data_IF_624159416113
#
_entry.id   IF_624159416113
#
_cell.length_a   1.000
_cell.length_b   1.000
_cell.length_c   1.000
_cell.angle_alpha   90.00
_cell.angle_beta   90.00
_cell.angle_gamma   90.00
#
_symmetry.space_group_name_H-M   'P 1'
#
loop_
_entity.id
_entity.type
_entity.pdbx_description
1 polymer ?
#
# COMPACT_ATOMS: atom_id res chain seq x y z
N UNK A 1 3.43 -16.05 -13.83
CA UNK A 1 4.30 -15.93 -13.19
C UNK A 1 4.28 -15.04 -11.67
N UNK A 2 4.11 -15.66 -10.58
CA UNK A 2 3.31 -14.47 -9.22
C UNK A 2 4.92 -13.67 -8.36
N UNK A 3 4.49 -12.69 -9.22
CA UNK A 3 5.93 -11.59 -8.61
C UNK A 3 6.55 -11.69 -7.26
N UNK A 4 7.67 -12.25 -6.71
CA UNK A 4 8.29 -12.62 -5.76
C UNK A 4 8.12 -11.65 -4.93
N UNK A 5 7.56 -10.50 -5.28
CA UNK A 5 8.17 -8.95 -4.11
C UNK A 5 6.48 -8.94 -3.41
N UNK A 6 5.23 -9.50 -3.96
CA UNK A 6 3.72 -9.46 -3.32
C UNK A 6 3.78 -10.69 -2.05
N UNK A 7 4.19 -10.46 -0.78
CA UNK A 7 4.30 -10.87 0.13
C UNK A 7 3.06 -11.58 0.60
N UNK A 8 1.91 -10.85 0.91
CA UNK A 8 0.57 -10.52 1.71
C UNK A 8 -0.13 -10.24 1.09
N UNK A 9 -1.54 -11.14 0.29
CA UNK A 9 -2.51 -10.63 0.16
C UNK A 9 -3.61 -9.96 1.42
N UNK A 10 -4.02 -8.78 1.40
CA UNK A 10 -4.58 -8.24 2.55
C UNK A 10 -5.88 -7.33 1.82
N UNK A 11 -7.10 -7.31 3.11
CA UNK A 11 -8.09 -6.55 2.55
C UNK A 11 -8.20 -4.70 3.23
N UNK A 12 -8.63 -4.00 2.31
CA UNK A 12 -8.63 -2.24 2.56
C UNK A 12 -8.69 -2.20 3.99
N UNK A 13 -9.83 -3.01 4.53
CA UNK A 13 -10.00 -2.66 6.34
C UNK A 13 -8.76 -3.14 7.12
N UNK A 14 -7.90 -4.20 6.60
CA UNK A 14 -7.17 -4.16 7.79
C UNK A 14 -5.49 -3.33 7.37
N UNK A 15 -5.92 -3.29 5.99
CA UNK A 15 -4.35 -2.29 5.68
C UNK A 15 -4.81 -0.86 6.30
N UNK A 16 -6.38 -0.14 6.44
CA UNK A 16 -6.55 0.74 7.04
C UNK A 16 -6.09 0.67 8.76
N UNK A 17 -6.41 -0.41 9.35
CA UNK A 17 -6.25 -0.89 10.40
C UNK A 17 -5.05 -0.72 10.76
N UNK A 18 -3.88 -1.14 10.01
CA UNK A 18 -2.32 -0.78 10.25
C UNK A 18 -1.75 0.59 9.76
N UNK A 19 -2.23 1.10 9.13
CA UNK A 19 -1.98 2.44 9.01
C UNK A 19 -2.64 3.60 9.75
N UNK A 20 -3.39 3.55 10.30
CA UNK A 20 -3.91 4.74 11.27
C UNK A 20 -2.87 5.61 11.39
N UNK A 21 -2.98 6.93 10.96
CA UNK A 21 -2.11 8.08 11.43
C UNK A 21 -3.12 9.31 12.45
N UNK A 22 -2.72 9.61 13.87
CA UNK A 22 -3.22 10.63 14.47
C UNK A 22 -2.22 11.65 14.33
N UNK A 23 -3.01 12.79 13.48
CA UNK A 23 -1.95 14.34 13.73
C UNK A 23 -3.33 15.54 13.57
N UNK A 24 -2.66 16.23 14.85
CA UNK A 24 -4.03 17.46 14.50
C UNK A 24 -3.91 18.32 13.35
N UNK A 25 -3.15 18.09 12.42
CA UNK A 25 -3.73 18.42 10.98
C UNK A 25 -4.17 17.94 10.35
N UNK A 26 -4.55 17.15 10.61
CA UNK A 26 -5.74 16.14 9.72
C UNK A 26 -7.26 16.16 10.41
N UNK A 27 -6.98 16.58 11.25
CA UNK A 27 -8.36 16.81 11.75
C UNK A 27 -8.85 16.01 13.26
N UNK A 28 -9.34 15.92 13.99
CA UNK A 28 -9.59 15.16 15.55
C UNK A 28 -9.28 13.52 15.32
N UNK A 29 -9.69 13.11 14.51
CA UNK A 29 -9.81 11.46 14.33
C UNK A 29 -8.75 10.89 13.23
N UNK A 30 -8.26 9.63 14.05
CA UNK A 30 -6.96 9.43 13.12
C UNK A 30 -7.58 8.94 11.77
N UNK A 31 -6.46 9.34 10.81
CA UNK A 31 -6.78 8.60 9.17
C UNK A 31 -6.05 7.88 9.01
N UNK A 32 -5.92 6.62 8.05
CA UNK A 32 -5.64 5.84 7.31
C UNK A 32 -4.54 6.60 6.41
N UNK A 33 -3.23 6.27 6.69
CA UNK A 33 -2.29 6.55 5.82
C UNK A 33 -1.88 8.26 6.05
N UNK A 34 -2.64 8.72 6.82
CA UNK A 34 -2.42 10.74 7.17
C UNK A 34 -2.15 10.74 5.60
N UNK A 35 -1.34 11.83 5.60
CA UNK A 35 -1.09 12.99 4.53
C UNK A 35 -1.63 12.21 3.12
N UNK A 36 -0.86 10.98 3.33
CA UNK A 36 -1.61 10.29 2.09
C UNK A 36 -2.65 9.30 1.56
N UNK A 37 -3.98 9.87 2.63
CA UNK A 37 -5.19 8.83 2.75
C UNK A 37 -5.85 9.47 1.16
N UNK A 38 -5.40 10.37 0.75
CA UNK A 38 -6.38 11.02 -0.23
C UNK A 38 -5.93 10.06 -1.47
N UNK A 39 -4.36 9.55 -1.45
CA UNK A 39 -4.33 8.85 -2.14
C UNK A 39 -4.97 7.44 -2.30
N UNK A 40 -4.75 7.17 -0.77
CA UNK A 40 -5.15 5.55 -0.90
C UNK A 40 -6.68 5.68 -1.37
N UNK A 41 -7.69 6.86 -0.74
CA UNK A 41 -9.28 6.71 -1.37
C UNK A 41 -9.06 6.44 -3.08
N UNK A 42 -8.20 7.49 -3.39
CA UNK A 42 -8.06 7.40 -5.26
C UNK A 42 -7.61 5.63 -5.52
N UNK A 43 -6.73 5.41 -5.09
CA UNK A 43 -6.78 4.22 -5.05
C UNK A 43 -7.62 3.03 -4.73
N UNK A 44 -8.27 2.99 -3.91
CA UNK A 44 -9.54 2.16 -3.84
C UNK A 44 -10.45 2.68 -4.52
N UNK A 45 -10.52 3.81 -4.97
CA UNK A 45 -12.07 4.34 -6.18
C UNK A 45 -11.36 3.94 -7.71
N UNK A 46 -10.22 3.19 -7.51
CA UNK A 46 -10.07 2.77 -8.86
C UNK A 46 -10.21 1.27 -9.00
N UNK A 47 -10.80 0.38 -7.44
CA UNK A 47 -10.88 -0.90 -7.29
C UNK A 47 -12.43 -1.60 -8.66
N UNK A 48 -12.20 -2.64 -8.71
CA UNK A 48 -13.23 -3.34 -9.92
C UNK A 48 -13.16 -4.36 -9.33
N UNK A 49 -14.51 -5.48 -9.44
CA UNK A 49 -14.26 -6.67 -8.90
C UNK A 49 -13.17 -7.63 -9.63
N UNK A 50 -12.68 -8.76 -8.43
CA UNK A 50 -11.85 -9.26 -8.67
C UNK A 50 -10.35 -8.52 -8.90
N UNK A 51 -10.15 -7.63 -8.35
CA UNK A 51 -8.66 -6.91 -7.85
C UNK A 51 -8.51 -7.39 -6.63
N UNK A 52 -7.30 -7.37 -6.50
CA UNK A 52 -6.59 -8.10 -5.05
C UNK A 52 -5.79 -6.95 -4.74
N UNK A 53 -5.63 -6.69 -3.25
CA UNK A 53 -4.95 -5.63 -2.76
C UNK A 53 -3.80 -5.93 -2.16
N UNK A 54 -2.66 -6.02 -2.20
CA UNK A 54 -1.28 -6.73 -1.58
C UNK A 54 -0.19 -6.12 -0.71
N UNK A 55 0.54 -6.20 0.24
CA UNK A 55 1.72 -5.81 0.70
C UNK A 55 2.54 -6.01 -0.21
N UNK A 56 3.57 -5.02 -0.36
CA UNK A 56 5.07 -5.72 -1.02
C UNK A 56 6.34 -5.49 -0.48
N UNK A 57 7.32 -5.68 -0.62
CA UNK A 57 8.29 -5.85 -0.18
C UNK A 57 9.40 -5.60 -1.32
N UNK A 58 10.23 -4.50 -2.25
CA UNK A 58 11.32 -4.87 -2.75
C UNK A 58 12.87 -5.77 -2.54
N UNK A 59 13.04 -6.89 -3.24
CA UNK A 59 14.51 -7.57 -2.95
C UNK A 59 14.67 -6.94 -2.14
N UNK A 60 15.63 -8.10 -0.99
CA UNK A 60 16.92 -7.57 -0.11
C UNK A 60 18.16 -6.76 -0.58
N UNK A 61 18.37 -6.95 -2.05
CA UNK A 61 19.71 -6.25 -2.56
C UNK A 61 18.50 -5.04 -3.02
N UNK A 62 17.87 -4.71 -3.14
CA UNK A 62 17.61 -3.58 -3.04
C UNK A 62 17.35 -2.46 -2.13
N UNK A 63 17.43 -3.08 -1.03
CA UNK A 63 17.54 -2.29 0.53
C UNK A 63 18.98 -2.29 0.65
N UNK A 64 19.97 -3.04 -0.13
CA UNK A 64 21.29 -2.91 0.60
C UNK A 64 22.18 -1.52 -0.52
N UNK A 65 20.98 -1.41 -1.71
CA UNK A 65 21.40 -0.51 -2.26
C UNK A 65 20.44 1.05 -2.12
N UNK A 66 20.20 1.05 -1.43
CA UNK A 66 19.52 2.04 -1.20
C UNK A 66 18.52 2.94 -2.18
N UNK A 67 17.90 1.65 -2.49
CA UNK A 67 16.80 1.43 -3.59
C UNK A 67 15.71 0.76 -3.08
N UNK A 68 15.13 0.53 -1.61
CA UNK A 68 14.41 -0.38 -1.00
C UNK A 68 13.06 0.28 -1.00
N UNK A 69 11.92 -0.52 -1.42
CA UNK A 69 10.61 0.25 -1.22
C UNK A 69 10.01 -0.84 -0.29
N UNK A 70 8.56 -0.75 0.28
CA UNK A 70 7.92 -1.51 0.63
C UNK A 70 6.42 -0.78 1.10
N UNK A 71 5.40 -1.26 0.55
CA UNK A 71 3.88 -0.85 0.89
C UNK A 71 2.54 -1.22 0.57
N UNK A 72 1.91 -1.40 -0.17
CA UNK A 72 0.47 -1.78 -0.71
C UNK A 72 0.30 -0.81 -2.15
N UNK A 73 -0.04 -2.71 -2.84
CA UNK A 73 0.16 -2.67 -4.26
C UNK A 73 -1.95 -2.90 -4.65
N UNK A 74 -1.82 -2.32 -5.60
CA UNK A 74 -3.08 -2.60 -5.99
C UNK A 74 -3.14 -3.60 -7.28
N UNK A 75 -3.48 -5.28 -7.72
CA UNK A 75 -3.57 -5.78 -8.21
C UNK A 75 -4.25 -6.27 -9.23
N UNK A 76 -4.53 -6.34 -10.44
CA UNK A 76 -5.63 -6.71 -11.53
C UNK A 76 -5.08 -7.96 -12.49
N UNK A 77 -5.79 -9.41 -12.50
CA UNK A 77 -5.10 -10.00 -13.12
C UNK A 77 -3.88 -10.00 -12.94
N UNK A 78 -2.91 -10.23 -12.50
CA UNK A 78 -1.64 -10.39 -11.47
C UNK A 78 -0.87 -8.82 -12.32
N UNK A 79 -1.32 -8.03 -12.61
CA UNK A 79 -0.92 -6.74 -12.93
C UNK A 79 -0.87 -5.66 -11.96
N UNK A 80 -0.31 -4.85 -11.70
CA UNK A 80 -0.08 -3.78 -10.69
C UNK A 80 -0.62 -2.70 -11.45
N UNK A 81 -1.64 -2.00 -11.09
CA UNK A 81 -2.07 -1.37 -11.47
C UNK A 81 -2.55 0.52 -10.59
N UNK A 82 -1.77 0.08 -9.58
CA UNK A 82 -1.54 1.14 -9.03
C UNK A 82 -0.88 0.67 -7.64
N UNK A 83 -0.58 1.62 -6.41
CA UNK A 83 0.54 1.62 -5.19
C UNK A 83 0.80 2.58 -4.53
N UNK A 84 0.82 2.36 -3.53
CA UNK A 84 0.95 3.26 -2.06
C UNK A 84 2.15 2.64 -1.19
N UNK A 85 3.29 3.43 -1.37
CA UNK A 85 5.12 3.54 -0.69
C UNK A 85 4.77 4.15 0.70
N UNK A 86 4.73 2.76 1.50
CA UNK A 86 4.91 3.25 2.99
C UNK A 86 6.29 2.98 3.82
N UNK A 87 7.14 2.34 3.26
CA UNK A 87 8.85 2.45 3.84
C UNK A 87 9.66 2.62 2.31
N UNK A 88 10.59 3.64 2.36
CA UNK A 88 11.84 3.84 1.89
C UNK A 88 13.27 3.51 2.60
N UNK A 89 14.06 3.17 1.69
CA UNK A 89 15.19 3.27 2.69
C UNK A 89 16.07 4.06 1.83
#
# INVERSE_FOLDING_TARGET
MRKEWLQKMVTAAEVEAAHMVKDDRLGPDPVPFGFKNERWRAMLAQMEEGDELWEFRSPVESWEHLAGRAGIALVRQGEIINFIVTMMN
#
